data_IF_048643109538
#
_entry.id   IF_048643109538
#
_cell.length_a   1.000
_cell.length_b   1.000
_cell.length_c   1.000
_cell.angle_alpha   90.00
_cell.angle_beta   90.00
_cell.angle_gamma   90.00
#
_symmetry.space_group_name_H-M   'P 1'
#
loop_
_entity.id
_entity.type
_entity.pdbx_description
1 polymer ?
#
# COMPACT_ATOMS: atom_id res chain seq x y z
N UNK A 1 30.77 57.39 -20.52
CA UNK A 1 31.11 56.84 -19.15
C UNK A 1 29.43 56.39 -19.17
N UNK A 2 29.03 54.95 -19.33
CA UNK A 2 27.62 54.26 -19.88
C UNK A 2 28.22 53.05 -18.90
N UNK A 3 27.99 52.47 -17.43
CA UNK A 3 27.68 51.38 -17.64
C UNK A 3 26.40 50.87 -17.42
N UNK A 4 26.62 50.06 -17.98
CA UNK A 4 25.59 48.98 -18.11
C UNK A 4 25.44 47.65 -17.53
N UNK A 5 24.51 48.20 -16.33
CA UNK A 5 24.51 47.26 -15.20
C UNK A 5 24.04 45.67 -15.67
N UNK A 6 24.94 44.84 -15.92
CA UNK A 6 24.31 43.38 -16.25
C UNK A 6 23.20 42.54 -15.03
N UNK A 7 22.54 42.49 -14.85
CA UNK A 7 21.19 41.83 -14.27
C UNK A 7 21.57 39.98 -14.76
N UNK A 8 22.58 39.77 -14.44
CA UNK A 8 22.58 38.02 -14.47
C UNK A 8 22.15 37.64 -13.30
N UNK A 9 20.58 37.91 -12.42
CA UNK A 9 20.57 36.98 -11.50
C UNK A 9 19.78 36.02 -12.04
N UNK A 10 20.43 34.72 -12.35
CA UNK A 10 19.87 33.38 -12.61
C UNK A 10 20.27 32.99 -11.02
N UNK A 11 18.87 33.31 -10.16
CA UNK A 11 18.39 32.85 -8.87
C UNK A 11 18.29 31.61 -9.38
N UNK A 12 19.02 30.12 -8.80
CA UNK A 12 18.76 29.45 -8.92
C UNK A 12 17.37 29.06 -7.66
N UNK A 13 16.31 29.15 -8.20
CA UNK A 13 15.15 28.77 -7.02
C UNK A 13 15.15 27.27 -6.52
N UNK A 14 15.82 26.89 -5.79
CA UNK A 14 15.65 25.86 -4.78
C UNK A 14 14.43 25.05 -5.01
N UNK A 15 14.26 23.74 -5.48
CA UNK A 15 12.92 23.58 -5.88
C UNK A 15 12.38 23.05 -4.38
N UNK A 16 11.22 23.46 -3.58
CA UNK A 16 10.74 22.72 -2.55
C UNK A 16 9.30 22.02 -2.54
N UNK A 17 9.80 20.76 -1.70
CA UNK A 17 8.42 20.21 -1.77
C UNK A 17 8.04 20.09 -0.49
N UNK A 18 6.39 19.79 -0.52
CA UNK A 18 5.90 19.33 1.16
C UNK A 18 5.73 18.03 1.11
N UNK A 19 5.86 17.61 1.89
CA UNK A 19 5.58 15.82 2.66
C UNK A 19 4.11 16.06 3.42
N UNK A 20 3.57 15.56 2.70
CA UNK A 20 1.66 15.73 3.62
C UNK A 20 1.13 14.07 4.69
N UNK A 21 1.46 14.50 5.29
CA UNK A 21 0.58 13.31 6.50
C UNK A 21 -0.64 13.82 7.65
N UNK A 22 -0.89 13.01 7.93
CA UNK A 22 -1.82 12.97 8.41
C UNK A 22 -0.97 13.30 10.43
N UNK A 23 -1.96 13.89 10.80
CA UNK A 23 -2.36 13.97 12.62
C UNK A 23 -1.99 12.84 13.90
N UNK A 24 -1.24 12.59 14.07
CA UNK A 24 -1.55 11.24 14.99
C UNK A 24 -2.27 10.45 15.40
N UNK A 25 -3.30 11.45 15.63
CA UNK A 25 -4.69 11.32 16.41
C UNK A 25 -5.57 10.24 15.25
N UNK A 26 -4.97 10.56 14.49
CA UNK A 26 -5.92 10.19 12.77
C UNK A 26 -5.09 8.46 12.20
N UNK A 27 -3.74 8.56 12.72
CA UNK A 27 -2.94 7.49 12.20
C UNK A 27 -2.26 6.99 13.07
N UNK A 28 -2.58 6.00 14.17
CA UNK A 28 -1.37 5.93 15.52
C UNK A 28 -0.55 4.55 15.62
N UNK A 29 -0.94 4.03 14.12
CA UNK A 29 -0.47 2.88 14.01
C UNK A 29 0.72 2.61 13.67
N UNK A 30 1.13 3.88 12.41
CA UNK A 30 2.76 3.88 11.93
C UNK A 30 3.56 5.22 12.67
N UNK A 31 3.31 5.52 13.96
CA UNK A 31 4.10 6.58 14.09
C UNK A 31 5.23 6.40 15.54
N UNK A 32 5.65 7.40 15.20
CA UNK A 32 6.78 7.53 16.50
C UNK A 32 6.33 8.02 17.50
N UNK A 33 6.64 8.24 18.72
CA UNK A 33 6.02 8.91 20.41
C UNK A 33 5.91 10.95 20.00
N UNK A 34 6.72 11.04 18.88
CA UNK A 34 5.93 12.23 18.72
C UNK A 34 4.96 12.98 17.34
N UNK A 35 4.65 12.04 17.38
CA UNK A 35 3.15 11.65 16.18
C UNK A 35 3.70 11.50 14.66
N UNK A 36 5.11 11.49 14.23
CA UNK A 36 5.51 11.65 12.64
C UNK A 36 5.04 10.45 12.87
N UNK A 37 5.42 9.82 11.24
CA UNK A 37 5.34 8.39 10.62
C UNK A 37 7.29 8.14 11.19
N UNK A 38 7.10 6.96 11.26
CA UNK A 38 8.55 6.85 11.65
C UNK A 38 9.50 6.93 10.51
N UNK A 39 9.67 6.72 9.26
CA UNK A 39 10.24 7.29 8.32
C UNK A 39 10.19 8.34 7.78
N UNK A 40 9.38 9.51 8.08
CA UNK A 40 8.89 11.24 7.69
C UNK A 40 10.20 11.59 8.09
N UNK A 41 11.02 11.16 8.90
CA UNK A 41 12.39 12.18 8.82
C UNK A 41 13.45 12.26 7.93
N UNK A 42 13.65 10.83 7.90
CA UNK A 42 14.45 10.23 6.97
C UNK A 42 14.62 10.43 5.57
N UNK A 43 12.88 10.18 5.09
CA UNK A 43 12.16 10.81 3.62
C UNK A 43 13.07 12.11 3.24
N UNK A 44 12.62 13.10 4.47
CA UNK A 44 12.49 14.77 4.48
C UNK A 44 13.83 15.04 4.02
N UNK A 45 14.80 14.44 5.06
CA UNK A 45 16.52 14.57 4.57
C UNK A 45 16.95 13.83 3.45
N UNK A 46 16.67 12.60 3.34
CA UNK A 46 16.66 12.02 1.99
C UNK A 46 16.58 13.00 0.49
N UNK A 47 15.35 13.99 0.88
CA UNK A 47 14.71 15.00 -0.53
C UNK A 47 15.70 16.01 -0.29
N UNK A 48 16.23 16.44 1.25
CA UNK A 48 17.29 17.81 1.36
C UNK A 48 18.60 17.21 1.07
N UNK A 49 19.14 16.37 1.09
CA UNK A 49 20.14 15.81 0.66
C UNK A 49 20.25 15.71 -0.96
N UNK A 50 19.40 15.61 -1.62
CA UNK A 50 19.54 15.66 -3.50
C UNK A 50 19.18 17.09 -3.84
N UNK A 51 18.96 17.80 -2.95
CA UNK A 51 19.11 19.78 -2.91
C UNK A 51 18.23 20.02 -3.54
N UNK A 52 16.83 19.31 -2.31
CA UNK A 52 15.24 20.17 -2.56
C UNK A 52 15.25 20.38 -1.60
N UNK A 53 14.52 21.33 -1.19
CA UNK A 53 13.79 21.51 0.13
C UNK A 53 12.58 21.26 0.63
N UNK A 54 12.58 20.22 1.65
CA UNK A 54 11.91 19.77 1.87
C UNK A 54 10.32 20.06 3.43
N UNK A 55 9.45 20.64 3.37
CA UNK A 55 8.84 20.39 4.64
C UNK A 55 8.08 19.69 4.39
N UNK A 56 7.30 19.56 6.16
CA UNK A 56 6.50 18.32 6.43
C UNK A 56 4.93 19.03 7.09
N UNK A 57 4.07 18.79 6.90
CA UNK A 57 2.93 19.66 6.98
C UNK A 57 2.07 18.12 7.24
N UNK A 58 1.77 18.38 8.83
CA UNK A 58 0.42 17.09 9.19
C UNK A 58 -1.14 17.78 8.93
N UNK A 59 -1.89 17.19 8.88
CA UNK A 59 -4.13 17.53 8.09
C UNK A 59 -3.50 16.86 9.56
N UNK A 60 -4.57 17.67 10.75
CA UNK A 60 -5.40 17.40 11.85
C UNK A 60 -6.47 18.17 11.81
N UNK A 61 -7.33 17.26 12.79
CA UNK A 61 -8.43 17.63 13.16
C UNK A 61 -9.19 18.98 13.66
N UNK A 62 -8.13 19.92 13.91
CA UNK A 62 -8.65 21.30 13.61
C UNK A 62 -8.11 21.84 12.41
N UNK A 63 -8.25 21.20 11.23
CA UNK A 63 -8.24 21.85 9.88
C UNK A 63 -9.85 21.47 9.49
N UNK A 64 -10.62 22.11 10.41
CA UNK A 64 -11.83 21.38 9.69
C UNK A 64 -12.36 23.10 8.85
N UNK A 65 -11.94 24.32 9.31
CA UNK A 65 -12.60 25.49 8.49
C UNK A 65 -12.03 25.58 6.66
N UNK A 66 -13.27 25.38 6.15
CA UNK A 66 -12.98 25.68 4.56
C UNK A 66 -12.02 26.57 4.05
N UNK A 67 -12.20 28.01 4.58
CA UNK A 67 -11.23 29.18 4.11
C UNK A 67 -10.21 29.02 4.93
N UNK A 68 -9.86 28.38 5.56
CA UNK A 68 -8.15 27.83 6.25
C UNK A 68 -7.61 27.00 5.21
N UNK A 69 -8.37 25.73 4.95
CA UNK A 69 -8.05 24.68 4.35
C UNK A 69 -7.83 25.29 2.62
N UNK A 70 -8.62 26.31 2.06
CA UNK A 70 -8.41 26.99 1.16
C UNK A 70 -7.46 27.81 0.84
N UNK A 71 -6.96 28.50 2.01
CA UNK A 71 -5.63 29.46 1.96
C UNK A 71 -4.56 28.02 2.06
N UNK A 72 -4.08 27.38 2.59
CA UNK A 72 -3.39 26.38 3.28
C UNK A 72 -3.14 25.86 1.46
N UNK A 73 -4.24 25.41 0.65
CA UNK A 73 -4.27 24.95 0.15
C UNK A 73 -3.57 26.03 -1.58
N UNK A 74 -4.11 27.17 -1.55
CA UNK A 74 -3.24 28.05 -2.24
C UNK A 74 -2.03 28.21 -1.70
N UNK A 75 -1.24 28.55 -1.05
CA UNK A 75 -0.26 28.92 -0.55
C UNK A 75 0.69 27.72 -0.92
N UNK A 76 0.54 26.29 -0.61
CA UNK A 76 0.92 24.91 -0.77
C UNK A 76 1.43 24.99 -2.65
N UNK A 77 0.28 25.25 -2.91
CA UNK A 77 0.22 25.46 -4.41
C UNK A 77 1.38 26.57 -5.62
N UNK A 78 0.59 28.02 -4.80
CA UNK A 78 2.00 28.69 -5.19
C UNK A 78 3.95 28.97 -4.92
N UNK A 79 3.82 27.94 -3.88
CA UNK A 79 5.21 27.93 -3.02
C UNK A 79 6.37 26.74 -3.14
N UNK A 80 5.12 25.63 -3.73
CA UNK A 80 5.86 24.01 -3.46
C UNK A 80 6.02 23.60 -5.01
N UNK A 81 6.69 22.93 -5.75
CA UNK A 81 7.33 22.35 -6.90
C UNK A 81 6.11 20.96 -7.25
N UNK A 82 6.13 20.36 -5.70
CA UNK A 82 5.56 19.36 -5.86
C UNK A 82 5.08 19.11 -4.41
N UNK A 83 4.48 17.53 -4.12
CA UNK A 83 3.91 17.07 -2.65
C UNK A 83 4.10 15.91 -2.95
N UNK A 84 4.69 15.20 -1.67
CA UNK A 84 4.93 13.34 -1.22
C UNK A 84 3.75 13.42 -0.50
N UNK A 85 2.90 12.59 -0.49
CA UNK A 85 1.44 11.93 0.17
C UNK A 85 2.33 10.48 0.79
N UNK A 86 1.71 10.89 1.93
CA UNK A 86 2.56 9.97 3.22
C UNK A 86 1.44 9.46 3.81
N UNK A 87 0.22 9.57 3.49
CA UNK A 87 -1.19 9.32 3.50
C UNK A 87 -1.47 7.71 3.40
N UNK A 88 -2.01 6.69 4.39
CA UNK A 88 -2.49 5.37 4.29
C UNK A 88 -3.82 5.89 4.45
N UNK A 89 -4.73 4.95 2.91
CA UNK A 89 -6.02 5.42 2.42
C UNK A 89 -7.01 4.79 3.20
N UNK A 90 -6.60 3.50 3.79
CA UNK A 90 -7.58 3.56 4.78
C UNK A 90 -7.78 4.75 6.10
N UNK A 91 -6.78 5.48 6.51
CA UNK A 91 -6.89 6.36 8.01
C UNK A 91 -8.07 7.08 7.32
N UNK A 92 -7.93 7.75 5.95
CA UNK A 92 -8.90 8.42 5.33
C UNK A 92 -10.62 8.27 5.64
N UNK A 93 -10.65 6.71 5.40
CA UNK A 93 -11.61 6.08 5.67
C UNK A 93 -12.41 6.91 7.26
N UNK A 94 -11.24 6.38 7.74
CA UNK A 94 -12.03 6.69 9.18
C UNK A 94 -12.01 8.02 9.79
N UNK A 95 -11.12 8.96 9.53
CA UNK A 95 -11.25 10.22 9.18
C UNK A 95 -12.29 11.01 9.09
N UNK A 96 -12.38 12.49 9.92
CA UNK A 96 -13.81 13.23 9.83
C UNK A 96 -13.79 13.85 8.59
N UNK A 97 -14.68 14.08 7.85
CA UNK A 97 -14.96 14.33 6.44
C UNK A 97 -14.13 15.72 6.44
N UNK A 98 -13.80 16.66 7.49
CA UNK A 98 -12.79 17.72 7.77
C UNK A 98 -11.80 17.59 7.21
N UNK A 99 -10.95 16.46 7.54
CA UNK A 99 -9.86 16.15 7.07
C UNK A 99 -9.57 15.93 5.69
N UNK A 100 -10.72 15.14 5.68
CA UNK A 100 -10.66 14.59 3.92
C UNK A 100 -11.06 15.46 3.01
N UNK A 101 -11.98 16.44 3.19
CA UNK A 101 -11.54 17.74 2.22
C UNK A 101 -10.74 18.39 2.61
N UNK A 102 -9.65 18.80 3.82
CA UNK A 102 -8.38 19.23 3.65
C UNK A 102 -7.93 18.60 2.32
N UNK A 103 -7.24 17.10 2.80
CA UNK A 103 -6.01 16.44 1.88
C UNK A 103 -6.63 16.54 0.30
N UNK A 104 -8.16 16.37 0.44
CA UNK A 104 -8.12 16.79 -1.12
C UNK A 104 -8.29 18.00 -1.91
N UNK A 105 -8.38 18.89 -0.94
CA UNK A 105 -8.42 20.26 -1.59
C UNK A 105 -7.23 20.89 -1.71
N UNK A 106 -5.73 20.46 -1.24
CA UNK A 106 -4.50 20.40 -1.09
C UNK A 106 -4.35 19.62 -2.43
N UNK A 107 -4.58 18.35 -2.75
CA UNK A 107 -4.29 17.43 -3.59
C UNK A 107 -4.45 18.72 -4.70
N UNK A 108 -5.94 18.95 -4.69
CA UNK A 108 -6.56 19.92 -6.14
C UNK A 108 -5.95 20.09 -6.17
N UNK A 109 -5.48 21.48 -5.37
CA UNK A 109 -4.65 22.79 -6.13
C UNK A 109 -3.48 22.57 -6.30
N UNK A 110 -2.88 21.78 -5.97
CA UNK A 110 -1.59 20.92 -6.73
C UNK A 110 -1.89 20.87 -8.06
N UNK A 111 -2.32 20.35 -7.98
CA UNK A 111 -3.04 19.43 -9.74
C UNK A 111 -2.91 21.04 -10.54
N UNK A 112 -4.21 21.52 -10.46
CA UNK A 112 -4.22 22.30 -10.48
C UNK A 112 -3.42 23.34 -11.15
N UNK A 113 -2.09 23.66 -10.11
CA UNK A 113 -1.10 24.38 -10.62
C UNK A 113 -0.08 24.08 -10.93
N UNK A 114 0.14 22.72 -11.54
CA UNK A 114 0.62 21.80 -12.30
C UNK A 114 1.74 21.05 -11.79
N UNK A 115 1.65 21.08 -10.13
CA UNK A 115 2.69 20.25 -9.44
C UNK A 115 2.67 18.93 -9.48
N UNK A 116 4.29 18.94 -9.56
CA UNK A 116 4.01 16.70 -9.17
C UNK A 116 3.87 16.61 -7.47
N UNK A 117 3.37 15.37 -7.81
CA UNK A 117 2.53 14.58 -7.12
C UNK A 117 2.92 13.19 -6.90
N UNK A 118 4.08 12.85 -5.77
CA UNK A 118 3.83 11.36 -5.23
C UNK A 118 3.28 10.40 -4.49
N UNK A 119 3.10 9.44 -4.97
CA UNK A 119 2.81 9.12 -5.69
C UNK A 119 1.89 9.44 -6.65
N UNK A 120 1.87 9.65 -8.22
CA UNK A 120 0.84 10.40 -8.69
C UNK A 120 -0.20 9.70 -9.40
N UNK A 121 -1.49 10.44 -9.51
CA UNK A 121 -2.82 9.70 -9.78
C UNK A 121 -3.01 8.38 -10.14
N UNK A 122 -2.28 8.69 -11.77
CA UNK A 122 -2.75 7.81 -12.89
C UNK A 122 -1.99 6.59 -11.91
N UNK A 123 -0.54 6.44 -11.77
CA UNK A 123 0.29 5.32 -11.24
C UNK A 123 -0.35 4.77 -9.63
N UNK A 124 -0.79 5.53 -9.03
CA UNK A 124 -1.73 4.89 -8.09
C UNK A 124 -3.05 4.20 -8.41
N UNK A 125 -3.36 4.56 -9.63
CA UNK A 125 -4.85 3.76 -9.97
C UNK A 125 -4.45 2.55 -10.67
N UNK A 126 -3.28 2.24 -11.06
CA UNK A 126 -2.54 1.36 -11.77
C UNK A 126 -1.99 0.29 -10.92
N UNK A 127 -1.42 0.81 -9.97
CA UNK A 127 -0.66 -0.08 -8.93
C UNK A 127 -0.99 -0.36 -7.97
N UNK A 128 -1.31 0.66 -7.09
CA UNK A 128 -1.93 0.68 -5.76
C UNK A 128 -3.13 0.15 -5.53
N UNK A 129 -4.08 -0.74 -6.47
CA UNK A 129 -5.60 -0.77 -7.04
C UNK A 129 -5.32 -2.28 -6.42
N UNK A 130 -6.08 -2.67 -5.39
CA UNK A 130 -6.51 -4.83 -5.78
C UNK A 130 -6.25 -5.29 -7.11
N UNK A 131 -6.78 -4.81 -8.06
CA UNK A 131 -7.39 -4.74 -9.66
C UNK A 131 -5.37 -4.65 -9.95
N UNK A 132 -4.25 -4.48 -9.39
CA UNK A 132 -3.04 -4.65 -10.23
C UNK A 132 -3.23 -5.87 -9.85
N UNK A 133 -2.92 -6.68 -8.88
CA UNK A 133 -2.97 -8.13 -8.81
C UNK A 133 -3.71 -8.80 -9.38
N UNK A 134 -4.70 -8.66 -9.90
CA UNK A 134 -5.47 -9.12 -11.28
C UNK A 134 -5.09 -8.61 -12.30
N UNK A 135 -4.88 -7.62 -12.60
CA UNK A 135 -4.00 -7.58 -14.52
C UNK A 135 -2.98 -8.74 -14.45
N UNK A 136 -2.30 -8.43 -13.15
CA UNK A 136 -0.70 -9.05 -12.84
C UNK A 136 -0.60 -10.86 -13.07
N UNK A 137 -2.37 -11.15 -12.92
CA UNK A 137 -2.30 -12.61 -12.49
C UNK A 137 -2.47 -12.85 -13.68
N UNK A 138 -2.45 -12.26 -14.80
CA UNK A 138 -2.22 -12.92 -16.16
C UNK A 138 -0.88 -12.98 -16.39
N UNK A 139 0.34 -12.79 -15.81
CA UNK A 139 1.78 -13.31 -15.99
C UNK A 139 1.79 -14.77 -15.59
N UNK A 140 2.48 -15.55 -16.70
CA UNK A 140 2.69 -16.85 -16.73
C UNK A 140 3.64 -16.82 -15.31
N UNK A 141 4.87 -16.37 -15.15
CA UNK A 141 5.98 -16.88 -14.29
C UNK A 141 5.33 -16.46 -12.70
N UNK A 142 4.92 -15.26 -12.29
CA UNK A 142 4.66 -13.99 -11.36
C UNK A 142 2.90 -14.01 -11.17
N UNK A 143 2.24 -14.38 -11.86
CA UNK A 143 0.88 -14.33 -11.84
C UNK A 143 0.56 -15.51 -10.74
N UNK A 144 -0.98 -15.34 -10.13
CA UNK A 144 -1.72 -16.00 -9.46
C UNK A 144 -3.02 -16.39 -10.48
N UNK A 145 -2.93 -17.14 -11.67
CA UNK A 145 -4.14 -17.32 -12.85
C UNK A 145 -5.02 -17.54 -12.24
N UNK A 146 -5.86 -18.48 -11.31
CA UNK A 146 -7.30 -18.23 -10.76
C UNK A 146 -7.65 -17.13 -9.50
N UNK A 147 -7.07 -15.94 -10.37
CA UNK A 147 -7.61 -14.46 -9.52
C UNK A 147 -8.98 -14.53 -10.49
N UNK A 148 -9.90 -13.73 -9.40
CA UNK A 148 -11.22 -13.55 -9.86
C UNK A 148 -11.40 -11.94 -9.22
N UNK A 149 -11.98 -11.18 -10.58
CA UNK A 149 -12.63 -9.85 -9.69
C UNK A 149 -14.26 -9.77 -9.85
N UNK A 150 -14.94 -9.59 -8.91
CA UNK A 150 -16.14 -9.03 -9.29
C UNK A 150 -16.55 -7.46 -9.11
N UNK A 151 -17.96 -7.22 -9.87
CA UNK A 151 -18.73 -6.26 -9.68
C UNK A 151 -20.04 -6.11 -9.60
N UNK A 152 -20.54 -7.38 -9.51
CA UNK A 152 -21.82 -7.18 -8.99
C UNK A 152 -22.10 -8.94 -8.42
N UNK A 153 -23.15 -8.76 -7.21
CA UNK A 153 -22.73 -9.39 -5.91
C UNK A 153 -23.51 -11.17 -6.71
N UNK A 154 -24.00 -11.18 -7.79
CA UNK A 154 -24.61 -12.61 -8.47
C UNK A 154 -23.28 -13.45 -9.29
N UNK A 155 -22.73 -12.25 -9.24
CA UNK A 155 -21.20 -13.33 -10.34
C UNK A 155 -20.69 -13.51 -9.24
N UNK A 156 -20.45 -12.69 -7.69
CA UNK A 156 -19.18 -13.12 -7.08
C UNK A 156 -19.66 -14.11 -5.98
N UNK A 157 -21.12 -14.17 -6.10
CA UNK A 157 -21.60 -15.64 -4.78
C UNK A 157 -21.37 -16.75 -5.89
N UNK A 158 -21.32 -16.74 -7.31
CA UNK A 158 -21.43 -17.84 -8.30
C UNK A 158 -19.72 -18.39 -8.28
N UNK A 159 -19.19 -17.16 -8.35
CA UNK A 159 -17.63 -17.47 -8.53
C UNK A 159 -16.98 -17.76 -7.43
N UNK A 160 -17.45 -17.15 -5.90
CA UNK A 160 -16.66 -17.76 -4.21
C UNK A 160 -17.00 -19.07 -4.60
N UNK A 161 -18.62 -19.35 -4.55
CA UNK A 161 -18.67 -20.66 -4.61
C UNK A 161 -17.82 -21.72 -5.42
N UNK A 162 -17.98 -21.57 -6.30
CA UNK A 162 -17.36 -22.78 -7.39
C UNK A 162 -15.96 -22.64 -7.17
N UNK A 163 -15.17 -21.66 -6.64
CA UNK A 163 -13.69 -21.37 -6.45
C UNK A 163 -13.12 -22.01 -4.77
N UNK A 164 -14.26 -21.96 -3.90
CA UNK A 164 -14.39 -22.69 -2.95
C UNK A 164 -14.51 -24.01 -2.97
N UNK A 165 -15.53 -24.58 -3.93
CA UNK A 165 -15.64 -26.40 -4.35
C UNK A 165 -14.77 -26.99 -4.94
N UNK A 166 -13.75 -26.13 -5.16
CA UNK A 166 -12.68 -26.16 -6.09
C UNK A 166 -11.28 -26.47 -5.64
N UNK A 167 -11.10 -25.57 -4.89
CA UNK A 167 -9.47 -25.45 -3.92
C UNK A 167 -9.49 -25.35 -2.33
N UNK A 168 -11.15 -25.07 -1.71
CA UNK A 168 -11.64 -25.47 -0.44
C UNK A 168 -11.16 -24.35 0.45
N UNK A 169 -10.15 -23.89 -0.22
CA UNK A 169 -9.46 -22.07 0.81
C UNK A 169 -9.40 -21.33 -0.36
N UNK A 170 -10.37 -19.71 -0.23
CA UNK A 170 -9.75 -18.52 -0.74
C UNK A 170 -9.67 -17.82 -0.20
N UNK A 171 -8.63 -16.47 -0.70
CA UNK A 171 -8.15 -15.23 -0.27
C UNK A 171 -9.45 -14.34 -0.52
N UNK A 172 -10.51 -13.77 -0.14
CA UNK A 172 -10.95 -13.00 -0.63
C UNK A 172 -10.89 -11.03 0.03
N UNK A 173 -10.57 -10.29 -0.91
CA UNK A 173 -10.09 -8.66 -0.76
C UNK A 173 -11.04 -7.67 -0.99
N UNK A 174 -11.65 -6.66 -0.46
CA UNK A 174 -11.97 -5.70 -0.81
C UNK A 174 -11.01 -5.02 -2.16
N UNK A 175 -11.40 -4.56 -3.16
CA UNK A 175 -10.72 -3.81 -4.18
C UNK A 175 -10.05 -2.73 -4.09
N UNK A 176 -10.68 -1.21 -2.62
CA UNK A 176 -10.09 -0.90 -1.92
C UNK A 176 -10.09 -1.14 -0.11
N UNK A 177 -8.45 -0.76 0.34
CA UNK A 177 -8.05 -1.27 1.48
C UNK A 177 -6.33 -1.84 1.59
N UNK A 178 -6.11 -1.16 2.59
CA UNK A 178 -4.14 -0.90 2.38
C UNK A 178 -3.86 -1.70 3.76
N UNK A 179 -4.60 -2.12 4.59
CA UNK A 179 -4.25 -2.69 6.23
C UNK A 179 -4.75 -4.07 6.30
N UNK A 180 -4.96 -4.97 5.39
CA UNK A 180 -5.55 -6.22 5.84
C UNK A 180 -6.88 -6.57 6.34
N UNK A 181 -7.52 -4.88 6.84
CA UNK A 181 -8.97 -5.07 6.93
C UNK A 181 -9.92 -5.27 5.98
N UNK A 182 -10.86 -6.15 6.18
CA UNK A 182 -11.65 -7.22 4.87
C UNK A 182 -11.12 -8.29 4.59
N UNK A 183 -9.49 -8.23 4.63
CA UNK A 183 -9.10 -8.91 3.51
C UNK A 183 -9.22 -10.46 4.10
N UNK A 184 -10.19 -11.49 4.26
CA UNK A 184 -10.68 -12.47 4.58
C UNK A 184 -10.09 -14.10 3.68
N UNK A 185 -9.79 -14.67 4.80
CA UNK A 185 -9.54 -16.76 4.19
C UNK A 185 -10.44 -17.01 4.68
N UNK A 186 -10.89 -17.73 3.63
CA UNK A 186 -12.37 -18.19 3.63
C UNK A 186 -11.94 -20.45 3.06
N UNK A 187 -12.29 -21.01 4.43
CA UNK A 187 -12.08 -22.24 4.20
C UNK A 187 -13.12 -22.87 3.97
N UNK A 188 -13.53 -23.96 3.25
CA UNK A 188 -14.55 -25.27 4.27
C UNK A 188 -14.55 -25.83 4.74
N UNK A 189 -15.48 -26.32 5.83
CA UNK A 189 -15.51 -27.56 6.75
C UNK A 189 -15.60 -28.85 5.83
N UNK A 190 -16.09 -28.91 4.73
CA UNK A 190 -16.49 -30.00 3.73
C UNK A 190 -15.09 -30.33 3.11
N UNK A 191 -15.15 -32.23 2.81
CA UNK A 191 -13.52 -32.46 2.17
C UNK A 191 -14.50 -32.97 0.97
N UNK A 192 -15.30 -32.61 0.49
CA UNK A 192 -15.88 -33.08 -0.74
C UNK A 192 -15.17 -32.19 -2.44
N UNK A 193 -16.03 -32.93 -3.45
CA UNK A 193 -15.46 -31.97 -4.51
C UNK A 193 -16.69 -30.93 -4.77
N UNK A 194 -18.31 -30.90 -3.86
CA UNK A 194 -18.96 -30.14 -4.06
C UNK A 194 -18.97 -28.57 -4.08
N UNK A 195 -19.86 -28.09 -4.02
CA UNK A 195 -19.53 -25.84 -3.67
C UNK A 195 -20.26 -26.30 -2.77
N UNK A 196 -20.27 -25.19 -2.11
CA UNK A 196 -20.48 -25.20 -0.91
C UNK A 196 -22.26 -24.81 -0.97
N UNK A 197 -23.30 -25.37 -0.08
CA UNK A 197 -24.62 -24.69 0.13
C UNK A 197 -24.49 -23.57 0.83
N UNK A 198 -25.80 -22.60 0.91
CA UNK A 198 -25.98 -21.44 1.46
C UNK A 198 -25.87 -21.40 3.07
N UNK A 199 -25.94 -22.66 3.69
CA UNK A 199 -25.76 -23.14 5.15
C UNK A 199 -24.73 -24.05 5.55
N UNK A 200 -23.89 -24.11 4.57
CA UNK A 200 -22.70 -24.96 4.67
C UNK A 200 -21.45 -23.87 5.54
N UNK A 201 -20.96 -24.60 6.98
CA UNK A 201 -20.10 -23.85 7.49
C UNK A 201 -18.92 -23.65 7.31
N UNK A 202 -18.24 -22.31 7.33
CA UNK A 202 -17.39 -21.85 6.74
C UNK A 202 -15.95 -21.52 8.03
N UNK A 203 -14.99 -21.93 7.99
CA UNK A 203 -13.65 -21.60 8.72
C UNK A 203 -13.34 -19.95 7.93
N UNK A 204 -13.46 -19.13 9.03
CA UNK A 204 -13.46 -17.54 7.81
C UNK A 204 -11.85 -17.06 9.44
N UNK A 205 -11.04 -16.08 8.21
CA UNK A 205 -9.99 -15.68 9.12
C UNK A 205 -9.78 -14.20 8.70
N UNK A 206 -9.92 -13.11 9.41
CA UNK A 206 -9.60 -11.96 8.92
C UNK A 206 -8.30 -11.54 9.16
N UNK A 207 -7.85 -10.98 7.91
CA UNK A 207 -5.97 -11.12 8.14
C UNK A 207 -5.42 -9.91 9.04
N UNK A 208 -6.48 -9.05 9.22
CA UNK A 208 -6.44 -8.25 10.48
C UNK A 208 -6.37 -8.43 11.80
N UNK A 209 -7.14 -9.82 11.89
CA UNK A 209 -7.62 -10.30 12.80
C UNK A 209 -6.32 -11.69 13.35
N UNK A 210 -5.33 -11.26 13.31
CA UNK A 210 -4.38 -12.68 12.85
C UNK A 210 -4.98 -13.82 14.37
N UNK A 211 -5.42 -13.51 15.08
CA UNK A 211 -5.46 -14.67 16.05
C UNK A 211 -7.00 -15.21 16.03
N UNK A 212 -8.11 -14.65 15.29
CA UNK A 212 -9.20 -14.61 15.37
C UNK A 212 -9.68 -15.76 13.89
N UNK A 213 -10.17 -17.18 14.08
CA UNK A 213 -10.93 -17.70 13.34
C UNK A 213 -12.34 -18.13 13.80
N UNK A 214 -13.57 -17.41 12.95
CA UNK A 214 -14.99 -17.28 13.23
C UNK A 214 -15.39 -18.95 12.40
N UNK A 215 -16.49 -19.11 12.64
CA UNK A 215 -17.75 -20.50 12.15
C UNK A 215 -18.41 -19.79 11.36
N UNK A 216 -18.50 -19.59 10.14
CA UNK A 216 -19.96 -18.90 9.86
C UNK A 216 -20.55 -19.60 8.75
N UNK A 217 -22.06 -19.95 7.90
CA UNK A 217 -22.31 -20.17 6.89
C UNK A 217 -22.08 -19.21 5.94
N UNK A 218 -22.10 -19.78 4.32
CA UNK A 218 -21.28 -19.50 3.41
C UNK A 218 -22.30 -18.13 3.04
N UNK A 219 -23.62 -18.16 3.01
CA UNK A 219 -25.05 -17.21 3.27
C UNK A 219 -24.58 -16.21 4.09
N UNK A 220 -24.10 -16.46 5.50
CA UNK A 220 -23.91 -15.06 6.17
C UNK A 220 -22.25 -14.32 5.71
N UNK A 221 -21.52 -14.95 5.48
CA UNK A 221 -19.89 -14.58 4.94
C UNK A 221 -20.70 -13.69 3.77
N UNK A 222 -21.42 -13.85 2.60
CA UNK A 222 -21.28 -13.42 1.94
C UNK A 222 -22.06 -12.48 1.83
N UNK A 223 -23.54 -12.24 2.74
CA UNK A 223 -23.91 -10.93 3.30
C UNK A 223 -23.15 -9.91 3.51
N UNK A 224 -22.38 -10.49 4.78
CA UNK A 224 -21.70 -9.32 5.65
C UNK A 224 -20.73 -9.06 4.61
N UNK A 225 -20.06 -9.38 3.45
CA UNK A 225 -18.79 -9.41 3.17
C UNK A 225 -19.43 -8.11 1.73
N UNK A 226 -20.99 -8.07 1.20
CA UNK A 226 -21.54 -7.12 0.90
C UNK A 226 -22.04 -6.89 0.91
N UNK A 227 -22.71 -6.57 2.28
CA UNK A 227 -23.44 -5.47 2.97
C UNK A 227 -23.21 -4.88 4.71
N UNK A 228 -21.96 -5.09 5.14
CA UNK A 228 -21.50 -5.47 6.44
C UNK A 228 -22.42 -6.00 7.60
N UNK A 229 -22.28 -5.05 8.48
CA UNK A 229 -23.30 -4.87 9.67
C UNK A 229 -24.72 -4.29 9.49
N UNK A 230 -24.90 -3.82 8.40
CA UNK A 230 -25.81 -2.90 7.88
C UNK A 230 -27.59 -3.58 7.78
N UNK A 231 -27.24 -5.04 7.02
CA UNK A 231 -28.72 -6.06 6.89
C UNK A 231 -28.59 -7.00 7.77
N UNK A 232 -27.42 -7.53 8.47
CA UNK A 232 -27.37 -8.58 9.23
C UNK A 232 -26.66 -8.38 10.65
N UNK A 233 -26.54 -8.51 11.69
CA UNK A 233 -25.60 -7.75 12.60
C UNK A 233 -24.71 -9.12 13.22
N UNK A 234 -23.36 -8.45 12.50
CA UNK A 234 -22.35 -9.69 12.64
C UNK A 234 -21.70 -8.96 13.82
N UNK A 235 -22.13 -9.77 14.90
CA UNK A 235 -21.45 -10.03 16.10
C UNK A 235 -20.28 -10.37 15.90
N UNK A 236 -19.40 -9.93 15.91
CA UNK A 236 -18.13 -10.22 15.87
C UNK A 236 -17.82 -10.50 17.38
N UNK A 237 -16.46 -12.01 17.54
CA UNK A 237 -16.92 -12.30 18.73
C UNK A 237 -15.99 -11.11 19.26
N UNK A 238 -15.60 -10.58 20.53
CA UNK A 238 -14.78 -9.62 21.27
C UNK A 238 -14.01 -8.79 20.86
N UNK A 239 -13.53 -9.54 20.16
CA UNK A 239 -11.90 -9.49 19.09
C UNK A 239 -11.32 -9.25 18.07
N UNK A 240 -12.45 -9.87 17.08
CA UNK A 240 -12.17 -9.45 15.89
C UNK A 240 -13.29 -8.57 14.48
N UNK A 241 -13.76 -7.44 15.23
CA UNK A 241 -14.65 -6.76 15.07
C UNK A 241 -13.85 -5.62 14.36
N UNK A 242 -13.02 -5.99 13.36
CA UNK A 242 -12.45 -5.29 12.26
C UNK A 242 -14.02 -4.18 11.81
N UNK A 243 -13.74 -2.83 11.69
CA UNK A 243 -15.33 -2.07 10.95
C UNK A 243 -15.02 -1.96 9.74
N UNK A 244 -15.35 -3.32 9.32
CA UNK A 244 -15.39 -3.51 7.80
C UNK A 244 -16.53 -2.70 7.37
N UNK A 245 -16.30 -1.29 6.64
CA UNK A 245 -17.15 -0.06 5.68
C UNK A 245 -17.26 -1.00 4.69
N UNK A 246 -18.99 -2.02 4.40
CA UNK A 246 -18.77 -2.68 2.92
C UNK A 246 -18.40 -1.63 2.42
N UNK A 247 -18.36 -1.65 0.39
CA UNK A 247 -18.36 -1.25 -0.22
C UNK A 247 -19.35 -0.88 -1.11
N UNK A 248 -20.35 0.46 0.41
CA UNK A 248 -21.43 0.88 -0.41
C UNK A 248 -21.12 1.83 -1.65
N UNK A 249 -21.83 1.58 -2.48
CA UNK A 249 -21.77 2.15 -4.05
C UNK A 249 -23.10 2.60 -4.63
N UNK A 250 -23.81 3.64 -4.13
CA UNK A 250 -24.24 4.04 -5.41
C UNK A 250 -24.65 3.83 -7.38
N UNK A 251 -25.95 3.21 -7.54
CA UNK A 251 -26.05 2.74 -8.64
C UNK A 251 -24.98 3.50 -9.76
N UNK A 252 -24.29 4.26 -9.61
CA UNK A 252 -23.76 4.98 -11.18
C UNK A 252 -22.17 4.29 -11.54
N UNK A 253 -22.83 3.73 -11.99
CA UNK A 253 -21.37 2.20 -12.70
C UNK A 253 -21.25 1.58 -12.21
N UNK A 254 -20.92 0.09 -12.38
CA UNK A 254 -20.29 -1.18 -11.79
C UNK A 254 -18.62 -1.03 -11.82
N UNK A 255 -18.48 -0.64 -10.80
CA UNK A 255 -16.96 -0.65 -10.18
C UNK A 255 -16.92 -1.77 -9.89
N UNK A 256 -15.65 -2.42 -9.57
CA UNK A 256 -15.27 -3.72 -8.88
C UNK A 256 -14.98 -3.49 -7.62
N UNK A 257 -15.53 -4.40 -6.52
CA UNK A 257 -15.86 -4.17 -5.25
C UNK A 257 -15.20 -5.36 -4.64
N UNK A 258 -14.93 -6.59 -5.19
CA UNK A 258 -14.05 -7.79 -4.51
C UNK A 258 -13.20 -8.32 -5.70
N UNK A 259 -12.08 -8.73 -5.07
CA UNK A 259 -10.90 -9.93 -5.60
C UNK A 259 -10.86 -11.07 -4.68
N UNK A 260 -10.80 -12.25 -5.39
CA UNK A 260 -10.90 -13.44 -4.85
C UNK A 260 -8.85 -13.94 -5.10
N UNK A 261 -8.31 -14.69 -4.53
CA UNK A 261 -7.19 -15.68 -5.37
C UNK A 261 -7.09 -17.08 -4.33
N UNK A 262 -6.54 -17.50 -5.22
CA UNK A 262 -6.12 -18.35 -3.65
C UNK A 262 -5.28 -18.18 -2.48
N UNK A 263 -5.30 -19.65 -1.79
CA UNK A 263 -4.97 -19.05 -0.29
C UNK A 263 -3.70 -19.76 -0.94
N UNK A 264 -2.10 -19.37 -0.69
CA UNK A 264 -1.48 -19.85 -0.97
C UNK A 264 -0.41 -20.51 0.18
N UNK A 265 -0.64 -21.72 0.53
CA UNK A 265 0.25 -22.14 2.12
C UNK A 265 1.17 -21.81 2.78
N UNK A 266 2.20 -21.39 1.97
CA UNK A 266 3.48 -21.17 2.04
C UNK A 266 3.64 -19.72 2.90
N UNK A 267 2.27 -19.13 2.85
CA UNK A 267 2.79 -17.42 3.64
C UNK A 267 3.16 -18.03 5.00
N UNK A 268 3.30 -19.09 5.49
CA UNK A 268 3.65 -19.72 6.99
C UNK A 268 5.39 -19.20 6.90
N UNK A 269 5.80 -19.61 5.73
CA UNK A 269 7.59 -19.46 5.62
C UNK A 269 7.41 -17.62 5.43
N UNK A 270 6.36 -16.92 5.30
CA UNK A 270 6.63 -15.46 5.29
C UNK A 270 6.57 -15.05 3.99
N UNK A 271 6.63 -13.74 3.94
CA UNK A 271 5.76 -12.75 2.36
C UNK A 271 7.17 -12.31 2.37
N UNK A 272 7.78 -12.46 1.06
CA UNK A 272 9.02 -11.68 0.40
C UNK A 272 8.41 -10.12 -0.25
N UNK A 273 8.72 -9.46 0.39
CA UNK A 273 8.34 -7.85 0.08
C UNK A 273 9.69 -7.48 -0.71
N UNK A 274 9.94 -6.84 -1.79
CA UNK A 274 10.70 -6.10 -2.96
C UNK A 274 10.24 -4.70 -2.75
N UNK A 275 11.36 -3.91 -2.43
CA UNK A 275 11.05 -2.36 -2.32
C UNK A 275 11.77 -1.98 -3.39
N UNK A 276 11.34 -0.95 -4.15
CA UNK A 276 11.83 0.05 -5.25
C UNK A 276 11.98 1.15 -5.51
N UNK A 277 13.09 1.72 -5.64
CA UNK A 277 13.47 2.86 -6.17
C UNK A 277 13.01 3.42 -7.87
N UNK A 278 12.21 3.63 -8.51
CA UNK A 278 11.90 3.14 -9.84
C UNK A 278 11.95 2.14 -10.16
N UNK A 279 12.85 1.48 -11.17
CA UNK A 279 13.10 0.46 -11.60
C UNK A 279 14.30 -0.25 -10.55
N UNK A 280 14.84 0.28 -9.76
CA UNK A 280 15.91 -0.26 -8.82
C UNK A 280 15.30 -0.78 -7.32
N UNK A 281 15.71 -2.17 -7.53
CA UNK A 281 15.52 -2.95 -6.07
C UNK A 281 16.57 -2.29 -4.99
N UNK A 282 16.13 -2.12 -4.33
CA UNK A 282 16.68 -1.58 -2.98
C UNK A 282 16.46 -2.04 -1.80
N UNK A 283 15.54 -2.97 -1.59
CA UNK A 283 15.55 -3.74 0.07
C UNK A 283 14.69 -5.12 -0.73
N UNK A 284 15.29 -6.33 0.46
CA UNK A 284 14.55 -7.46 0.07
C UNK A 284 13.95 -7.48 1.48
N UNK A 285 12.77 -8.09 1.97
CA UNK A 285 12.30 -8.25 3.53
C UNK A 285 11.55 -8.94 3.31
N UNK A 286 11.83 -10.14 4.22
CA UNK A 286 11.16 -11.39 4.34
C UNK A 286 10.06 -10.78 5.67
N UNK A 287 8.49 -10.96 5.61
CA UNK A 287 7.73 -10.44 6.29
C UNK A 287 7.39 -11.69 7.24
N UNK A 288 7.49 -12.40 8.14
CA UNK A 288 6.73 -13.74 8.26
C UNK A 288 5.93 -13.35 9.37
N UNK A 289 4.46 -14.56 9.20
CA UNK A 289 3.24 -14.19 10.56
C UNK A 289 3.87 -15.12 11.63
N UNK A 290 3.76 -13.92 13.15
CA UNK A 290 3.97 -15.05 14.13
C UNK A 290 3.05 -15.39 14.29
N UNK A 291 1.65 -15.82 14.22
CA UNK A 291 0.85 -16.79 13.82
C UNK A 291 0.82 -17.82 12.90
N UNK A 292 0.55 -19.13 13.24
CA UNK A 292 0.40 -20.03 12.03
C UNK A 292 -0.57 -19.90 11.08
N UNK A 293 -0.84 -19.47 9.89
CA UNK A 293 -1.86 -19.37 8.77
C UNK A 293 -2.27 -17.74 8.78
N UNK A 294 -1.38 -16.84 9.61
CA UNK A 294 -2.19 -15.51 9.68
C UNK A 294 -1.03 -14.68 8.94
N UNK A 295 -1.39 -13.32 8.66
CA UNK A 295 -0.95 -12.42 8.22
C UNK A 295 0.21 -11.45 8.98
N UNK A 296 1.13 -10.75 8.26
CA UNK A 296 2.04 -10.10 8.47
C UNK A 296 1.56 -8.52 9.02
N UNK A 297 0.69 -8.14 8.48
CA UNK A 297 -0.29 -7.30 8.30
C UNK A 297 -0.34 -6.61 9.97
N UNK A 298 -0.51 -5.08 9.98
CA UNK A 298 -0.35 -4.86 11.42
C UNK A 298 0.50 -4.65 12.80
N UNK A 299 1.78 -5.59 12.04
CA UNK A 299 2.75 -5.16 12.86
C UNK A 299 3.22 -6.36 13.57
N UNK A 300 2.47 -7.03 12.98
CA UNK A 300 2.14 -8.93 13.90
C UNK A 300 2.97 -9.64 13.43
N UNK A 301 4.16 -9.52 12.24
CA UNK A 301 4.70 -10.51 11.72
C UNK A 301 6.18 -9.64 11.94
N UNK A 302 7.15 -11.08 12.57
CA UNK A 302 8.78 -10.52 12.22
C UNK A 302 8.69 -10.50 11.31
N UNK A 303 9.69 -8.88 11.06
CA UNK A 303 10.16 -8.63 9.94
C UNK A 303 12.02 -8.43 10.12
N UNK A 304 12.66 -9.26 9.08
CA UNK A 304 13.63 -9.68 8.59
C UNK A 304 14.81 -9.33 7.39
N UNK A 305 15.28 -8.64 7.24
CA UNK A 305 15.92 -7.93 5.91
C UNK A 305 16.96 -9.46 5.45
N UNK A 306 16.48 -9.86 4.09
CA UNK A 306 17.07 -10.69 3.08
C UNK A 306 18.17 -10.20 2.89
N UNK A 307 19.39 -10.61 3.23
CA UNK A 307 21.29 -9.76 2.87
C UNK A 307 21.95 -10.69 3.33
N UNK A 308 21.73 -12.08 3.50
CA UNK A 308 23.36 -13.17 3.25
C UNK A 308 22.59 -14.14 2.43
N UNK A 309 24.15 -13.76 1.50
CA UNK A 309 24.41 -14.58 0.22
C UNK A 309 24.73 -15.80 0.59
N UNK A 310 25.60 -16.51 1.89
CA UNK A 310 25.92 -17.59 2.02
C UNK A 310 24.50 -18.52 3.01
N UNK A 311 23.62 -17.63 3.16
CA UNK A 311 22.20 -18.45 3.91
C UNK A 311 21.72 -19.03 2.58
N UNK A 312 21.70 -20.61 2.54
CA UNK A 312 20.62 -20.94 1.36
C UNK A 312 19.38 -20.20 0.55
N UNK A 313 18.68 -20.28 1.96
CA UNK A 313 17.29 -19.53 1.78
C UNK A 313 17.26 -18.02 1.35
N UNK A 314 18.24 -17.33 1.77
CA UNK A 314 18.56 -16.11 1.53
C UNK A 314 18.96 -15.93 -0.05
N UNK A 315 19.66 -16.87 0.03
CA UNK A 315 20.55 -16.80 -1.65
C UNK A 315 19.29 -17.01 -2.61
N UNK A 316 18.75 -18.17 -2.27
CA UNK A 316 17.25 -18.12 -2.94
C UNK A 316 16.09 -16.91 -3.48
N UNK A 317 16.09 -16.29 -2.39
CA UNK A 317 14.84 -15.09 -2.38
C UNK A 317 15.90 -14.15 -3.02
N UNK A 318 17.08 -13.98 -2.56
CA UNK A 318 17.82 -12.72 -3.73
C UNK A 318 17.88 -13.15 -4.93
N UNK A 319 18.18 -14.27 -5.35
CA UNK A 319 17.96 -14.59 -6.82
C UNK A 319 16.14 -14.25 -7.65
N UNK A 320 15.68 -14.97 -6.90
CA UNK A 320 13.95 -14.17 -7.12
C UNK A 320 13.68 -12.73 -7.15
N UNK A 321 14.82 -12.05 -6.33
CA UNK A 321 14.56 -10.71 -6.15
C UNK A 321 14.98 -10.24 -7.43
N UNK A 322 16.51 -10.49 -7.85
CA UNK A 322 16.87 -10.49 -8.91
C UNK A 322 16.28 -10.46 -10.24
N UNK A 323 15.70 -11.95 -10.45
CA UNK A 323 15.04 -12.14 -11.41
C UNK A 323 13.41 -11.14 -11.82
N UNK A 324 12.91 -10.65 -10.30
CA UNK A 324 11.79 -9.96 -10.49
C UNK A 324 12.71 -8.45 -10.89
N UNK A 325 13.55 -8.00 -10.62
CA UNK A 325 13.69 -6.91 -10.96
C UNK A 325 14.39 -6.78 -12.41
N UNK A 326 15.13 -7.67 -13.01
CA UNK A 326 15.21 -7.74 -14.47
C UNK A 326 13.81 -8.14 -15.16
N UNK A 327 13.29 -9.07 -14.97
CA UNK A 327 11.94 -9.51 -16.08
C UNK A 327 10.59 -8.66 -15.04
N UNK A 328 10.38 -9.29 -14.12
CA UNK A 328 8.95 -8.36 -13.74
C UNK A 328 8.54 -7.16 -13.56
N UNK A 329 9.54 -6.24 -13.56
CA UNK A 329 9.07 -4.75 -13.83
C UNK A 329 8.70 -4.60 -15.31
N UNK A 330 9.42 -5.47 -16.57
CA UNK A 330 9.10 -5.53 -18.03
C UNK A 330 7.74 -6.11 -18.08
N UNK A 331 7.15 -7.23 -17.55
CA UNK A 331 6.10 -7.73 -17.29
C UNK A 331 4.66 -6.82 -16.78
N UNK A 332 5.09 -5.94 -15.58
CA UNK A 332 4.61 -4.95 -15.18
C UNK A 332 4.16 -3.87 -15.80
N UNK A 333 5.12 -3.30 -16.82
CA UNK A 333 4.89 -2.33 -17.83
C UNK A 333 3.68 -2.78 -18.37
N UNK A 334 3.83 -4.07 -19.05
CA UNK A 334 2.82 -4.61 -20.31
C UNK A 334 1.94 -4.76 -19.77
N UNK A 335 1.43 -5.43 -18.26
CA UNK A 335 0.10 -5.90 -18.37
C UNK A 335 -0.54 -4.85 -17.17
N UNK A 336 0.26 -3.97 -16.30
CA UNK A 336 -0.67 -3.13 -15.23
C UNK A 336 -0.30 -1.49 -16.23
N UNK A 337 0.83 -0.97 -16.93
CA UNK A 337 0.58 0.18 -17.68
C UNK A 337 0.21 -0.15 -19.40
N UNK A 338 -0.13 -0.82 -19.30
CA UNK A 338 -0.41 -1.18 -21.05
C UNK A 338 0.65 -1.27 -22.07
N UNK A 339 1.66 -1.37 -21.47
CA UNK A 339 3.40 -1.13 -22.82
C UNK A 339 3.56 0.26 -22.51
N UNK A 340 3.01 1.14 -21.80
CA UNK A 340 3.44 2.52 -22.07
C UNK A 340 4.86 3.00 -21.46
N UNK A 341 5.80 3.24 -21.64
CA UNK A 341 7.38 3.43 -21.39
C UNK A 341 6.60 4.98 -20.87
N UNK A 342 6.13 5.26 -21.08
CA UNK A 342 5.50 6.79 -20.61
C UNK A 342 5.21 7.30 -18.75
N UNK A 343 4.71 5.61 -18.44
CA UNK A 343 4.62 5.82 -17.02
C UNK A 343 5.67 5.71 -16.27
N UNK A 344 6.03 7.02 -15.42
CA UNK A 344 6.95 7.15 -14.45
C UNK A 344 6.62 5.80 -13.26
N UNK A 345 7.47 5.14 -13.52
CA UNK A 345 7.65 3.93 -11.73
C UNK A 345 7.58 5.25 -10.93
N UNK A 346 6.98 4.81 -9.77
CA UNK A 346 6.95 5.49 -8.58
C UNK A 346 8.19 5.90 -7.90
N UNK A 347 8.12 6.93 -7.30
CA UNK A 347 9.88 7.21 -6.51
C UNK A 347 10.29 6.23 -5.29
N UNK A 348 8.64 5.82 -4.84
CA UNK A 348 9.47 4.47 -3.89
C UNK A 348 7.74 3.63 -4.21
N UNK A 349 8.26 2.09 -4.42
CA UNK A 349 6.80 1.26 -4.19
C UNK A 349 7.42 -0.13 -3.79
N UNK A 350 6.55 -0.79 -3.56
CA UNK A 350 6.76 -2.48 -3.29
C UNK A 350 6.28 -3.20 -4.02
N UNK A 351 6.55 -5.13 -4.05
CA UNK A 351 5.86 -5.70 -4.30
C UNK A 351 5.85 -6.78 -3.30
N UNK A 352 4.62 -7.31 -3.12
CA UNK A 352 4.79 -8.91 -2.21
C UNK A 352 4.18 -9.46 -2.61
N UNK A 353 5.50 -10.72 -2.95
CA UNK A 353 5.89 -12.07 -3.09
C UNK A 353 5.22 -13.02 -2.13
N UNK A 354 4.55 -14.16 -2.54
CA UNK A 354 4.54 -15.32 -1.48
C UNK A 354 4.99 -16.89 -2.76
N UNK A 355 5.51 -17.64 -2.02
CA UNK A 355 6.17 -18.97 -2.64
C UNK A 355 4.94 -20.01 -2.21
N UNK A 356 4.76 -20.34 -4.02
CA UNK A 356 3.67 -21.42 -3.82
C UNK A 356 4.21 -23.24 -3.72
N UNK A 357 3.25 -24.03 -3.72
CA UNK A 357 3.49 -25.63 -3.39
C UNK A 357 4.58 -26.00 -4.33
N UNK A 358 4.47 -25.69 -5.71
CA UNK A 358 5.89 -25.50 -6.61
C UNK A 358 6.84 -25.04 -6.12
N UNK A 359 7.02 -24.41 -5.45
CA UNK A 359 8.41 -23.59 -5.20
C UNK A 359 8.37 -22.05 -5.84
N UNK A 360 7.53 -21.99 -7.14
CA UNK A 360 7.50 -20.33 -7.65
C UNK A 360 6.70 -19.24 -6.64
N UNK A 361 7.77 -18.20 -6.71
CA UNK A 361 6.98 -17.08 -6.04
C UNK A 361 6.08 -16.45 -7.05
N UNK A 362 4.84 -16.20 -6.29
CA UNK A 362 3.48 -15.67 -7.07
C UNK A 362 3.38 -13.91 -6.25
N UNK A 363 3.34 -13.01 -7.10
CA UNK A 363 2.93 -11.90 -6.30
C UNK A 363 1.38 -11.51 -6.16
N UNK A 364 1.39 -11.42 -4.80
CA UNK A 364 -0.40 -10.95 -4.26
C UNK A 364 -0.17 -9.56 -3.99
N UNK A 365 0.02 -8.86 -4.13
CA UNK A 365 -0.15 -7.32 -4.14
C UNK A 365 1.28 -6.44 -4.85
N UNK A 366 0.69 -4.95 -4.89
CA UNK A 366 1.27 -4.34 -5.22
C UNK A 366 1.30 -3.30 -4.12
N UNK A 367 2.15 -1.73 -3.77
CA UNK A 367 1.95 -1.05 -2.79
C UNK A 367 2.90 0.49 -3.59
N UNK A 368 2.16 1.52 -4.00
CA UNK A 368 3.03 2.59 -3.65
C UNK A 368 2.78 4.11 -3.35
N UNK A 369 1.65 3.45 -2.73
CA UNK A 369 0.97 4.65 -1.64
C UNK A 369 1.42 4.31 -0.09
N UNK A 370 2.17 5.93 0.44
CA UNK A 370 2.78 5.34 1.83
C UNK A 370 3.60 4.26 2.38
N UNK A 371 4.27 3.38 1.17
CA UNK A 371 5.31 2.46 1.66
C UNK A 371 6.42 3.34 2.79
N UNK A 372 6.28 2.21 3.71
CA UNK A 372 7.36 2.41 4.84
C UNK A 372 8.83 1.80 4.43
N UNK A 373 9.35 2.86 4.64
CA UNK A 373 11.17 2.32 4.93
C UNK A 373 11.16 1.68 6.12
N UNK A 374 10.74 0.28 5.80
CA UNK A 374 11.06 -0.85 6.85
C UNK A 374 12.72 -0.68 8.14
N UNK A 375 13.57 0.11 7.71
CA UNK A 375 14.41 0.28 8.47
C UNK A 375 14.59 1.09 9.82
N UNK A 376 13.36 1.89 9.66
CA UNK A 376 12.93 2.74 10.35
C UNK A 376 12.30 2.31 11.34
N UNK A 377 11.68 0.92 11.22
CA UNK A 377 9.99 0.84 12.18
C UNK A 377 10.44 0.17 13.96
N UNK A 378 11.98 0.34 13.88
CA UNK A 378 12.23 0.12 14.98
C UNK A 378 11.66 1.70 16.19
N UNK A 379 11.53 3.23 15.29
CA UNK A 379 10.81 3.58 15.68
C UNK A 379 9.37 4.10 15.87
N UNK A 380 8.76 2.84 15.57
CA UNK A 380 7.53 3.20 15.59
C UNK A 380 6.89 2.50 16.81
N UNK A 381 6.02 3.48 17.47
CA UNK A 381 5.24 3.27 18.49
C UNK A 381 5.25 4.40 19.44
N UNK A 382 4.39 4.22 20.59
CA UNK A 382 3.95 5.34 21.11
C UNK A 382 5.29 6.29 22.30
N UNK A 383 5.99 5.33 22.62
CA UNK A 383 7.48 5.15 23.03
C UNK A 383 8.56 5.41 22.47
N UNK A 384 8.24 5.03 21.64
CA UNK A 384 9.48 4.38 20.37
C UNK A 384 10.07 5.51 19.31
N UNK A 385 11.34 6.20 19.43
CA UNK A 385 11.78 7.24 18.49
C UNK A 385 13.01 6.59 17.97
N UNK A 386 14.05 7.57 16.95
CA UNK A 386 14.88 7.49 16.15
C UNK A 386 16.02 6.58 17.09
N UNK A 387 16.12 6.90 18.45
CA UNK A 387 16.95 6.39 19.47
C UNK A 387 17.08 4.77 19.15
N UNK A 388 15.85 4.34 18.98
CA UNK A 388 15.27 2.94 18.58
C UNK A 388 16.06 2.20 17.64
N UNK A 389 16.28 3.02 16.57
CA UNK A 389 16.80 2.74 15.59
C UNK A 389 18.69 1.91 15.49
N UNK A 390 18.86 0.91 14.67
CA UNK A 390 19.92 0.03 15.18
C UNK A 390 20.90 1.41 13.78
N UNK A 391 22.26 1.33 14.51
CA UNK A 391 23.00 2.24 13.88
C UNK A 391 23.14 1.72 11.98
N UNK A 392 22.98 0.56 11.98
CA UNK A 392 23.18 -0.60 10.13
C UNK A 392 21.85 0.07 10.09
N UNK A 393 20.39 -0.76 10.61
CA UNK A 393 19.39 0.27 9.82
C UNK A 393 19.52 1.81 9.72
N UNK A 394 19.63 2.49 10.40
CA UNK A 394 19.68 4.12 10.24
C UNK A 394 20.57 4.26 9.26
N UNK A 395 21.57 4.14 8.90
CA UNK A 395 22.40 4.21 7.62
C UNK A 395 21.84 3.46 6.45
N UNK A 396 21.17 2.16 6.54
CA UNK A 396 20.99 1.56 5.19
C UNK A 396 19.74 2.27 4.93
N UNK A 397 18.75 2.68 5.66
CA UNK A 397 17.58 3.18 5.60
C UNK A 397 17.88 4.74 5.26
N UNK A 398 18.22 5.55 5.63
CA UNK A 398 18.60 6.40 4.67
C UNK A 398 19.58 6.67 3.65
N UNK A 399 20.19 5.50 3.21
CA UNK A 399 20.39 5.42 1.60
C UNK A 399 19.39 5.51 0.94
N UNK A 400 18.30 4.68 1.33
CA UNK A 400 17.33 4.38 0.26
C UNK A 400 16.10 5.63 0.53
N UNK A 401 16.76 6.52 1.48
CA UNK A 401 15.69 7.50 1.37
C UNK A 401 16.61 8.71 0.50
N UNK A 402 17.70 8.92 0.65
CA UNK A 402 18.63 9.48 -0.59
C UNK A 402 18.26 8.82 -1.85
N UNK A 403 18.18 8.09 -2.08
CA UNK A 403 17.85 7.62 -3.83
C UNK A 403 16.57 8.06 -4.04
N UNK A 404 15.22 7.79 -3.17
CA UNK A 404 14.32 7.81 -3.58
C UNK A 404 14.08 9.93 -3.66
N UNK A 405 14.75 10.52 -2.30
CA UNK A 405 14.92 11.98 -2.96
C UNK A 405 15.23 12.54 -4.18
N UNK A 406 17.18 11.56 -4.35
CA UNK A 406 17.08 11.98 -5.96
C UNK A 406 16.52 11.67 -7.40
N UNK A 407 15.39 10.55 -7.22
CA UNK A 407 14.27 10.49 -7.85
C UNK A 407 13.55 11.55 -7.89
N UNK A 408 13.10 12.13 -6.60
CA UNK A 408 12.15 13.32 -6.83
C UNK A 408 12.70 14.44 -7.61
N UNK A 409 14.39 14.59 -7.18
CA UNK A 409 15.09 16.08 -7.44
C UNK A 409 15.06 15.73 -9.30
N UNK A 410 15.04 14.65 -9.70
CA UNK A 410 14.89 14.20 -11.52
C UNK A 410 14.17 14.59 -11.73
N UNK A 411 12.78 13.90 -11.38
CA UNK A 411 10.91 14.34 -11.54
C UNK A 411 11.07 16.14 -11.68
N UNK A 412 11.93 16.87 -10.97
CA UNK A 412 11.53 18.18 -10.50
C UNK A 412 12.19 18.82 -12.02
N UNK A 413 13.16 18.23 -11.73
CA UNK A 413 14.57 18.65 -13.29
C UNK A 413 14.34 18.55 -14.64
N UNK A 414 13.25 17.40 -14.72
CA UNK A 414 12.72 16.81 -15.91
C UNK A 414 11.63 17.47 -16.49
N UNK A 415 10.40 17.70 -15.32
CA UNK A 415 9.12 18.05 -15.28
C UNK A 415 9.41 19.78 -15.58
N UNK A 416 10.32 20.85 -16.19
CA UNK A 416 10.38 21.67 -16.17
C UNK A 416 9.15 22.28 -16.33
N UNK A 417 8.55 23.08 -15.61
CA UNK A 417 7.19 24.23 -15.04
C UNK A 417 7.99 25.33 -15.70
#
# INVERSE_FOLDING_TARGET
MSTSVNTTASGTRHSRVLLLELDAALSPTDRDMYGNRYDTFAIATGVQSAGVACDVFQVANSLCNESEISKYARFFSARYAGVIVRINPSCLRTAPACVLLGVKTIIKHMRLANRAIWPDRTTTRHLDSKISAYRFSQSETWGISDTHVYRDAKAFIHGLRNSLGRTRVRVVKPICGSCGEGVWVCARCAIDTSVPDDDEPLFLMEMSANDHIERRTFREFVEYFLYGTQRTPWRASERGGGHYNPPVRSVSAPAPFALEQRYLPRIQNGELRLVFVRDRLVETVLRTPVLLGASTIGGVGLTRFVVDEEEPDDAARIKVARQFEKFGIREMNRLLFDGDASMALPSLWCVDLIEDVDGAYKVCEFNCTCVGLLRFLAACGPTRSAENISAGDMRRGSNVAKEMGSAIAADLTNARF
#
